data_IF_251285007811
#
_entry.id   IF_251285007811
#
_cell.length_a   1.000
_cell.length_b   1.000
_cell.length_c   1.000
_cell.angle_alpha   90.00
_cell.angle_beta   90.00
_cell.angle_gamma   90.00
#
_symmetry.space_group_name_H-M   'P 1'
#
loop_
_entity.id
_entity.type
_entity.pdbx_description
1 polymer ?
#
# COMPACT_ATOMS: atom_id res chain seq x y z
N UNK A 1 -5.68 -0.26 21.58
CA UNK A 1 -4.56 -0.85 20.94
C UNK A 1 -5.00 -0.31 20.06
N UNK A 2 -3.81 0.46 19.66
CA UNK A 2 -3.30 1.35 17.81
C UNK A 2 -2.81 0.56 17.36
N UNK A 3 -3.33 -0.24 15.72
CA UNK A 3 -2.06 -1.24 15.05
C UNK A 3 -1.27 -0.02 14.27
N UNK A 4 -0.08 0.75 15.00
CA UNK A 4 0.53 1.22 14.12
C UNK A 4 1.23 0.13 12.96
N UNK A 5 0.61 0.53 12.04
CA UNK A 5 1.78 0.22 10.68
C UNK A 5 2.87 1.13 10.85
N UNK A 6 3.47 1.66 12.20
CA UNK A 6 4.56 2.24 11.59
C UNK A 6 5.18 1.70 10.26
N UNK A 7 5.18 3.12 9.20
CA UNK A 7 5.39 2.50 7.79
C UNK A 7 6.14 1.64 8.19
N UNK A 8 5.97 0.15 7.91
CA UNK A 8 7.11 -0.91 7.94
C UNK A 8 8.49 0.02 6.89
N UNK A 9 8.90 0.85 6.97
CA UNK A 9 10.03 1.69 7.12
C UNK A 9 11.14 0.53 7.16
N UNK A 10 11.33 -0.27 5.53
CA UNK A 10 12.01 -0.66 5.89
C UNK A 10 12.73 -1.49 7.11
N UNK A 11 12.74 -2.47 7.59
CA UNK A 11 12.97 -3.41 8.50
C UNK A 11 15.32 -3.51 8.47
N UNK A 12 15.43 -2.60 6.91
CA UNK A 12 16.55 -1.96 6.93
C UNK A 12 16.74 -0.71 8.06
N UNK A 13 18.34 -0.82 8.42
CA UNK A 13 18.93 -0.14 9.42
C UNK A 13 19.07 1.62 9.04
N UNK A 14 17.99 2.02 8.94
CA UNK A 14 17.45 3.39 8.27
C UNK A 14 16.22 3.58 8.51
N UNK A 15 15.66 3.05 9.87
CA UNK A 15 14.39 3.24 10.48
C UNK A 15 14.78 4.98 11.37
N UNK A 16 14.35 6.15 10.66
CA UNK A 16 14.45 7.50 11.17
C UNK A 16 13.99 7.69 12.43
N UNK A 17 12.66 6.90 12.77
CA UNK A 17 11.98 7.22 14.32
C UNK A 17 10.65 6.49 14.33
N UNK A 18 10.02 6.68 15.23
CA UNK A 18 8.46 5.72 15.35
C UNK A 18 7.78 6.58 15.97
N UNK A 19 6.51 6.56 15.68
CA UNK A 19 5.02 6.94 16.42
C UNK A 19 4.73 6.09 17.40
N UNK A 20 4.61 6.39 18.64
CA UNK A 20 3.71 6.45 19.85
C UNK A 20 2.72 7.20 20.09
N UNK A 21 1.66 6.52 21.03
CA UNK A 21 0.82 7.55 21.73
C UNK A 21 0.89 7.25 22.95
N UNK A 22 0.36 8.61 24.19
CA UNK A 22 -0.17 8.29 25.44
C UNK A 22 -1.42 8.93 25.37
N UNK A 23 -2.14 8.40 26.25
CA UNK A 23 -3.98 8.85 26.11
C UNK A 23 -4.25 9.57 25.26
N UNK A 24 -4.28 8.93 23.85
CA UNK A 24 -5.06 9.16 22.91
C UNK A 24 -3.67 10.22 21.71
N UNK A 25 -2.91 11.38 22.58
CA UNK A 25 -2.03 12.14 21.79
C UNK A 25 -0.76 10.82 20.65
N UNK A 26 -0.55 11.77 20.43
CA UNK A 26 0.34 10.55 18.96
C UNK A 26 1.32 11.53 18.75
N UNK A 27 2.73 10.82 19.17
CA UNK A 27 3.66 11.40 19.08
C UNK A 27 4.82 10.72 17.86
N UNK A 28 5.74 11.68 17.30
CA UNK A 28 6.85 11.14 16.45
C UNK A 28 8.17 11.23 17.23
N UNK A 29 8.90 10.18 17.67
CA UNK A 29 10.28 10.05 18.39
C UNK A 29 11.36 10.12 17.45
N UNK A 30 12.19 10.74 16.81
CA UNK A 30 13.39 10.31 15.93
C UNK A 30 14.33 9.78 16.74
N UNK A 31 15.09 8.68 15.86
CA UNK A 31 15.99 8.07 16.57
C UNK A 31 17.44 8.73 15.84
N UNK A 32 17.18 9.15 14.88
CA UNK A 32 18.42 9.82 13.96
C UNK A 32 18.47 11.24 14.50
N UNK A 33 18.27 11.73 15.14
CA UNK A 33 18.74 13.31 15.48
C UNK A 33 19.05 13.17 16.81
N UNK A 34 20.58 14.29 16.93
CA UNK A 34 20.84 14.35 18.56
C UNK A 34 19.94 15.18 19.33
N UNK A 35 18.34 15.85 18.74
CA UNK A 35 17.05 16.37 19.53
C UNK A 35 16.32 15.33 19.84
N UNK A 36 16.47 14.45 20.78
CA UNK A 36 15.32 13.89 21.52
C UNK A 36 14.36 14.07 21.73
N UNK A 37 13.45 15.35 21.44
CA UNK A 37 12.52 16.20 21.69
C UNK A 37 11.06 15.14 20.86
N UNK A 38 10.16 14.96 21.59
CA UNK A 38 9.16 14.13 20.46
C UNK A 38 8.01 15.51 19.96
N UNK A 39 7.77 14.87 18.77
CA UNK A 39 6.91 15.92 17.70
C UNK A 39 5.81 15.29 18.00
N UNK A 40 4.49 16.38 18.40
CA UNK A 40 3.23 15.84 18.27
C UNK A 40 2.68 15.94 17.24
N UNK A 41 2.07 15.14 16.73
CA UNK A 41 1.13 14.65 15.71
C UNK A 41 -0.12 15.46 15.62
N UNK A 42 -0.71 14.83 17.33
CA UNK A 42 -2.42 15.30 16.91
C UNK A 42 -2.86 14.02 17.80
N UNK A 43 -4.47 14.03 18.25
CA UNK A 43 -5.21 13.52 18.89
C UNK A 43 -5.95 12.35 18.34
N UNK A 44 -5.78 10.95 18.84
CA UNK A 44 -6.66 10.15 17.82
C UNK A 44 -7.47 9.20 18.70
N UNK A 45 -8.65 9.48 18.44
CA UNK A 45 -9.41 8.38 19.41
C UNK A 45 -10.12 7.41 18.63
N UNK A 46 -9.66 6.31 19.53
CA UNK A 46 -10.71 4.92 18.16
C UNK A 46 -9.73 3.63 17.71
N UNK A 47 -10.08 2.67 17.18
CA UNK A 47 -9.66 1.36 16.72
C UNK A 47 -9.70 2.21 15.01
N UNK A 48 -8.59 1.75 14.20
CA UNK A 48 -8.56 1.56 12.87
C UNK A 48 -8.40 3.17 12.41
N UNK A 49 -7.59 3.60 12.92
CA UNK A 49 -6.50 4.86 12.77
C UNK A 49 -5.32 4.62 12.36
N UNK A 50 -4.79 4.34 11.28
CA UNK A 50 -3.39 4.70 10.63
C UNK A 50 -2.72 5.97 10.34
N UNK A 51 -1.55 5.85 10.52
CA UNK A 51 -0.62 6.93 11.23
C UNK A 51 0.51 6.60 9.93
N UNK A 52 0.80 7.12 9.02
CA UNK A 52 1.61 7.24 8.13
C UNK A 52 2.98 8.60 8.40
N UNK A 53 3.46 8.49 8.65
CA UNK A 53 4.66 9.56 8.83
C UNK A 53 6.01 9.99 7.79
N UNK A 54 5.92 11.11 7.30
CA UNK A 54 6.59 11.11 6.07
C UNK A 54 6.98 12.29 6.09
N UNK A 55 8.70 12.33 6.61
CA UNK A 55 9.26 13.40 6.85
C UNK A 55 8.53 15.13 7.80
N UNK A 56 8.30 15.62 6.66
CA UNK A 56 7.17 16.99 7.15
C UNK A 56 5.94 17.02 7.53
N UNK A 57 5.63 15.32 7.06
CA UNK A 57 3.87 15.75 6.76
C UNK A 57 3.54 13.76 7.77
N UNK A 58 2.07 13.82 8.08
CA UNK A 58 1.21 12.97 8.89
C UNK A 58 0.41 13.02 8.14
N UNK A 59 -0.23 11.18 7.54
CA UNK A 59 -1.07 11.47 7.04
C UNK A 59 -1.70 10.28 7.93
N UNK A 60 -3.24 10.68 7.88
CA UNK A 60 -4.02 10.20 8.68
C UNK A 60 -5.03 8.74 8.14
N UNK A 61 -5.63 8.08 8.38
CA UNK A 61 -6.48 7.28 7.53
C UNK A 61 -7.19 6.38 8.73
N UNK A 62 -8.49 6.79 8.18
CA UNK A 62 -9.31 6.83 9.09
C UNK A 62 -10.92 6.34 8.32
N UNK A 63 -11.61 5.17 8.45
CA UNK A 63 -12.80 4.46 8.01
C UNK A 63 -12.97 5.34 6.43
N UNK A 64 -11.76 5.09 5.92
CA UNK A 64 -11.47 5.18 4.16
C UNK A 64 -11.39 6.98 3.95
N UNK A 65 -11.05 7.65 5.38
CA UNK A 65 -10.82 8.69 4.94
C UNK A 65 -9.77 9.02 4.61
N UNK A 66 -8.58 9.77 3.99
CA UNK A 66 -7.22 10.16 3.89
C UNK A 66 -6.96 11.50 4.35
N UNK A 67 -6.73 11.85 5.32
CA UNK A 67 -6.13 13.47 6.02
C UNK A 67 -4.74 13.50 5.99
N UNK A 68 -4.18 14.75 5.54
CA UNK A 68 -2.59 15.15 6.05
C UNK A 68 -2.68 16.37 6.49
N UNK A 69 -1.62 16.59 7.62
CA UNK A 69 -1.33 17.76 8.02
C UNK A 69 0.83 18.29 7.64
N UNK A 70 1.38 19.13 7.69
CA UNK A 70 2.43 19.43 7.80
C UNK A 70 2.63 18.89 9.36
N UNK A 71 3.86 18.57 9.72
CA UNK A 71 4.37 18.51 10.85
C UNK A 71 5.44 19.29 11.25
N UNK A 72 5.67 20.82 11.75
CA UNK A 72 6.45 21.10 12.71
C UNK A 72 7.11 21.56 14.30
N UNK A 73 8.05 21.67 14.33
CA UNK A 73 8.46 21.88 16.00
C UNK A 73 7.11 22.63 16.50
N UNK A 74 6.55 22.38 17.63
CA UNK A 74 6.09 23.37 18.57
C UNK A 74 4.92 24.27 18.01
N UNK A 75 4.30 23.18 16.98
CA UNK A 75 2.89 23.61 15.64
C UNK A 75 1.93 22.58 15.69
N UNK A 76 1.04 22.79 16.58
CA UNK A 76 -0.22 21.44 16.39
C UNK A 76 -0.29 21.52 15.18
N UNK A 77 -1.02 20.76 14.51
CA UNK A 77 -0.88 19.73 13.28
C UNK A 77 -2.12 20.08 12.89
N UNK A 78 -2.62 20.81 11.88
CA UNK A 78 -4.23 21.30 11.09
C UNK A 78 -4.30 20.06 10.18
N UNK A 79 -5.27 19.25 10.24
CA UNK A 79 -5.49 18.45 9.66
C UNK A 79 -6.62 18.40 8.51
N UNK A 80 -6.27 18.63 6.84
CA UNK A 80 -6.99 18.90 5.78
C UNK A 80 -7.58 17.48 5.51
N UNK A 81 -8.99 17.01 4.87
CA UNK A 81 -8.88 16.00 4.16
C UNK A 81 -8.79 16.10 2.57
N UNK A 82 -7.56 15.22 2.29
CA UNK A 82 -7.62 15.18 0.56
C UNK A 82 -8.12 13.90 -0.33
N UNK A 83 -8.00 13.01 0.52
CA UNK A 83 -9.14 12.34 -0.05
C UNK A 83 -10.29 11.30 0.37
N UNK A 84 -11.27 10.53 0.34
CA UNK A 84 -11.30 9.25 0.47
C UNK A 84 -11.59 7.96 -0.60
N UNK A 85 -11.23 7.16 0.11
CA UNK A 85 -11.07 5.62 -0.57
C UNK A 85 -12.38 4.90 -0.66
N UNK A 86 -11.92 4.21 -1.99
CA UNK A 86 -13.41 3.12 -2.25
C UNK A 86 -13.87 1.94 -1.04
N UNK A 87 -12.83 1.76 -0.95
CA UNK A 87 -12.10 0.69 0.76
C UNK A 87 -11.66 0.94 1.73
N UNK A 88 -12.45 0.96 3.02
CA UNK A 88 -11.30 1.25 3.99
C UNK A 88 -9.60 0.99 4.08
N UNK A 89 -9.66 -0.30 3.58
CA UNK A 89 -8.03 -1.44 2.66
C UNK A 89 -7.68 -0.87 1.53
N UNK A 90 -7.99 0.20 0.62
CA UNK A 90 -7.59 0.38 -0.93
C UNK A 90 -6.75 1.21 -1.03
N UNK A 91 -5.51 1.41 -0.22
CA UNK A 91 -4.38 2.08 -0.77
C UNK A 91 -3.13 1.15 0.28
N UNK A 92 -1.75 1.30 -0.28
CA UNK A 92 -0.76 1.32 -0.09
C UNK A 92 0.76 2.35 -0.14
N UNK A 93 1.43 2.16 0.83
CA UNK A 93 2.30 2.84 0.89
C UNK A 93 3.56 2.93 0.01
N UNK A 94 4.04 3.26 -0.68
CA UNK A 94 5.32 3.13 -1.51
C UNK A 94 6.66 3.94 -0.94
N UNK A 95 7.23 3.40 -0.47
CA UNK A 95 8.39 3.85 0.78
C UNK A 95 9.26 4.39 -0.65
N UNK A 96 9.66 4.20 -1.44
CA UNK A 96 11.02 4.82 -2.17
C UNK A 96 10.59 6.21 -2.78
N UNK A 97 9.08 5.73 -2.69
CA UNK A 97 8.50 7.27 -3.95
C UNK A 97 7.96 8.27 -2.99
N UNK A 98 7.98 8.18 -1.54
CA UNK A 98 7.56 8.60 -0.30
C UNK A 98 5.43 9.01 -0.44
N UNK A 99 4.96 7.94 -1.39
CA UNK A 99 3.52 8.49 -2.14
C UNK A 99 2.76 7.15 -1.49
N UNK A 100 1.82 7.72 -1.28
CA UNK A 100 0.41 6.74 -0.99
C UNK A 100 -0.07 6.65 -2.10
N UNK A 101 -0.35 5.50 -2.45
CA UNK A 101 -1.16 5.18 -3.84
C UNK A 101 -2.53 4.28 -3.20
N UNK A 102 -3.78 4.99 -3.81
CA UNK A 102 -4.92 4.31 -3.27
C UNK A 102 -5.90 4.00 -4.42
N UNK A 103 -7.17 3.60 -3.86
CA UNK A 103 -8.14 3.46 -4.95
C UNK A 103 -9.25 4.33 -3.88
N UNK A 104 -9.96 5.77 -4.91
CA UNK A 104 -10.68 6.57 -4.06
C UNK A 104 -11.88 6.65 -4.47
N UNK A 105 -12.67 6.76 -3.89
CA UNK A 105 -14.11 6.48 -3.61
C UNK A 105 -15.20 6.54 -4.95
N UNK A 106 -14.34 7.04 -6.51
CA UNK A 106 -14.55 6.76 -7.77
C UNK A 106 -14.35 5.64 -8.48
N UNK A 107 -13.94 4.98 -7.94
CA UNK A 107 -12.83 3.61 -8.48
C UNK A 107 -11.52 4.17 -9.06
N UNK A 108 -10.84 5.24 -8.64
CA UNK A 108 -9.61 5.90 -9.16
C UNK A 108 -8.32 5.14 -8.60
N UNK A 109 -7.66 4.80 -9.24
CA UNK A 109 -6.30 4.65 -8.82
C UNK A 109 -5.22 6.10 -8.40
N UNK A 110 -5.01 6.85 -7.64
CA UNK A 110 -4.94 8.01 -6.81
C UNK A 110 -3.37 8.14 -6.48
N UNK A 111 -1.90 8.77 -6.48
CA UNK A 111 -1.17 9.18 -5.64
C UNK A 111 -1.77 10.48 -5.12
N UNK A 112 -1.03 9.85 -3.73
CA UNK A 112 -1.01 11.35 -2.87
C UNK A 112 -0.07 11.08 -1.77
N UNK A 113 0.67 12.50 -2.54
CA UNK A 113 2.10 13.25 -2.04
C UNK A 113 2.25 14.30 -1.58
N UNK A 114 2.46 14.75 -0.50
CA UNK A 114 2.60 16.37 0.54
C UNK A 114 1.22 16.65 0.33
N UNK A 115 0.51 16.11 0.58
CA UNK A 115 -1.16 16.77 0.50
C UNK A 115 -2.02 16.82 -1.07
N UNK A 116 -0.97 16.41 -1.80
CA UNK A 116 -1.60 16.52 -3.20
C UNK A 116 -2.12 15.35 -3.95
N UNK A 117 -2.84 15.43 -4.45
CA UNK A 117 -3.68 13.74 -5.10
C UNK A 117 -3.61 14.19 -6.77
N UNK A 118 -3.38 13.23 -7.20
CA UNK A 118 -3.42 12.96 -8.89
C UNK A 118 -3.68 11.30 -9.00
N UNK A 119 -4.78 11.68 -10.40
CA UNK A 119 -5.24 10.11 -10.68
C UNK A 119 -4.39 9.79 -11.79
N UNK A 120 -3.82 8.72 -11.46
CA UNK A 120 -3.36 7.70 -12.46
C UNK A 120 -4.01 6.79 -12.90
N UNK A 121 -5.11 5.99 -12.87
CA UNK A 121 -5.74 5.17 -13.86
C UNK A 121 -7.32 5.81 -13.08
N UNK A 122 -8.43 5.26 -14.17
CA UNK A 122 -9.55 5.08 -14.05
C UNK A 122 -10.19 3.53 -13.99
N UNK A 123 -11.41 3.64 -13.56
CA UNK A 123 -12.28 1.93 -13.23
C UNK A 123 -11.58 1.18 -12.92
N UNK A 124 -10.90 1.29 -11.69
CA UNK A 124 -10.39 0.02 -10.76
C UNK A 124 -11.40 -0.62 -10.10
N UNK A 125 -11.19 -1.69 -10.41
CA UNK A 125 -11.73 -2.57 -8.95
C UNK A 125 -11.61 -2.35 -7.73
N UNK A 126 -12.48 -2.18 -6.73
CA UNK A 126 -12.31 -2.18 -5.36
C UNK A 126 -11.72 -3.73 -4.51
N UNK A 127 -10.81 -3.19 -3.93
CA UNK A 127 -10.12 -4.21 -2.89
C UNK A 127 -9.16 -4.38 -3.67
N UNK A 128 -8.87 -4.34 -4.95
CA UNK A 128 -7.71 -4.93 -5.99
C UNK A 128 -6.36 -4.43 -5.92
N UNK A 129 -6.12 -3.53 -5.44
CA UNK A 129 -4.86 -2.51 -5.56
C UNK A 129 -3.43 -3.68 -4.47
N UNK A 130 -2.77 -3.88 -4.83
CA UNK A 130 -1.87 -4.71 -4.09
C UNK A 130 -0.51 -4.06 -4.42
N UNK A 131 0.45 -3.96 -3.35
CA UNK A 131 2.49 -4.23 -3.61
C UNK A 131 2.73 -5.34 -4.39
N UNK A 132 3.36 -5.14 -5.26
CA UNK A 132 4.14 -6.77 -4.89
C UNK A 132 5.08 -6.94 -4.44
N UNK A 133 4.94 -8.06 -3.44
CA UNK A 133 5.95 -8.96 -2.81
C UNK A 133 7.57 -8.23 -3.09
N UNK A 134 7.72 -8.04 -1.92
CA UNK A 134 9.70 -7.52 -2.45
C UNK A 134 10.00 -6.52 -3.14
N UNK A 135 8.80 -5.58 -3.12
CA UNK A 135 9.30 -4.20 -4.01
C UNK A 135 8.40 -3.56 -3.33
N UNK A 136 9.02 -2.07 -3.69
CA UNK A 136 8.46 -1.08 -2.48
C UNK A 136 8.00 0.36 -3.80
N UNK A 137 8.01 -0.21 -4.77
CA UNK A 137 7.41 0.14 -5.91
C UNK A 137 6.49 -0.20 -7.14
N UNK A 138 6.59 -1.07 -6.88
CA UNK A 138 5.75 -2.14 -8.21
C UNK A 138 3.91 -2.50 -7.57
N UNK A 139 3.42 -2.25 -8.81
CA UNK A 139 1.77 -2.59 -7.97
C UNK A 139 0.90 -3.18 -9.45
N UNK A 140 -0.30 -4.00 -8.80
CA UNK A 140 -1.09 -4.49 -9.65
C UNK A 140 -2.61 -4.07 -8.82
N UNK A 141 -3.11 -3.92 -9.99
CA UNK A 141 -4.59 -4.20 -9.94
C UNK A 141 -5.57 -4.20 -10.65
N UNK A 142 -7.04 -4.63 -10.38
CA UNK A 142 -7.51 -5.01 -11.58
C UNK A 142 -8.53 -3.64 -11.94
N UNK A 143 -8.77 -3.60 -13.59
CA UNK A 143 -9.38 -2.83 -14.60
C UNK A 143 -10.26 -3.59 -15.29
N UNK A 144 -11.46 -2.89 -15.35
CA UNK A 144 -12.24 -3.58 -16.46
C UNK A 144 -12.23 -5.13 -16.54
N UNK A 145 -12.09 -5.90 -15.30
CA UNK A 145 -12.28 -7.74 -15.33
C UNK A 145 -10.46 -8.11 -15.81
N UNK A 146 -9.64 -6.74 -15.60
CA UNK A 146 -8.12 -7.46 -16.29
C UNK A 146 -7.13 -6.86 -15.30
N UNK A 147 -6.10 -7.75 -15.48
CA UNK A 147 -4.97 -7.19 -14.26
C UNK A 147 -3.74 -6.82 -14.78
N UNK A 148 -3.72 -5.43 -14.49
CA UNK A 148 -2.61 -4.95 -14.79
C UNK A 148 -1.53 -5.03 -13.93
N UNK A 149 -0.28 -4.56 -14.05
CA UNK A 149 1.19 -4.26 -13.38
C UNK A 149 1.86 -2.94 -14.22
N UNK A 150 2.22 -2.01 -13.07
CA UNK A 150 2.85 -1.03 -12.79
C UNK A 150 4.33 -0.93 -12.29
N UNK A 151 5.33 -0.53 -12.67
CA UNK A 151 6.84 -1.02 -12.24
C UNK A 151 6.76 0.47 -11.09
N UNK A 152 6.05 1.49 -11.86
CA UNK A 152 6.07 2.44 -10.46
C UNK A 152 4.79 3.03 -10.96
N UNK A 153 4.28 4.42 -10.38
CA UNK A 153 3.34 5.04 -10.31
C UNK A 153 3.37 6.43 -11.55
N UNK A 154 4.59 6.29 -12.36
CA UNK A 154 4.81 7.01 -13.21
C UNK A 154 5.44 6.16 -14.74
N UNK A 155 5.35 4.48 -14.14
CA UNK A 155 5.61 3.97 -15.54
C UNK A 155 4.19 3.88 -16.11
N UNK A 156 4.35 3.46 -17.37
CA UNK A 156 3.64 2.51 -18.22
C UNK A 156 2.95 1.55 -17.80
N UNK A 157 1.34 1.49 -17.85
CA UNK A 157 0.66 0.11 -17.52
C UNK A 157 1.05 -1.18 -18.13
N UNK A 158 1.28 -2.39 -17.50
CA UNK A 158 1.14 -3.74 -18.40
C UNK A 158 -0.12 -4.80 -18.04
N UNK A 159 -0.97 -4.86 -19.44
CA UNK A 159 -2.35 -5.63 -19.49
C UNK A 159 -0.96 -7.09 -19.54
N UNK A 160 -1.65 -7.58 -17.77
CA UNK A 160 -1.42 -8.97 -17.96
C UNK A 160 -2.41 -9.95 -19.03
N UNK A 161 -2.28 -10.87 -19.78
CA UNK A 161 -3.12 -10.74 -20.86
C UNK A 161 -2.77 -12.29 -20.49
N UNK A 162 -2.10 -13.40 -19.96
CA UNK A 162 -2.29 -14.13 -19.70
C UNK A 162 -3.16 -15.03 -18.39
N UNK A 163 -3.27 -13.79 -17.18
CA UNK A 163 -3.82 -13.44 -16.39
C UNK A 163 -5.73 -13.37 -17.19
N UNK A 164 -6.72 -14.55 -16.54
CA UNK A 164 -8.22 -14.66 -17.05
C UNK A 164 -8.62 -13.21 -16.07
N UNK A 165 -9.39 -13.17 -17.02
CA UNK A 165 -10.36 -11.67 -16.33
C UNK A 165 -11.28 -12.93 -14.47
N UNK A 166 -11.20 -14.12 -14.31
CA UNK A 166 -11.38 -14.72 -13.32
C UNK A 166 -10.62 -15.19 -12.71
N UNK A 167 -9.44 -14.86 -12.53
CA UNK A 167 -8.64 -15.17 -11.92
C UNK A 167 -8.40 -14.84 -10.40
N UNK A 168 -8.61 -15.22 -9.23
CA UNK A 168 -8.98 -15.23 -8.14
C UNK A 168 -7.89 -14.38 -7.85
N UNK A 169 -7.72 -13.31 -7.41
CA UNK A 169 -7.19 -12.03 -7.07
C UNK A 169 -6.47 -11.99 -6.11
N UNK A 170 -7.00 -12.81 -4.78
CA UNK A 170 -7.25 -13.02 -3.69
C UNK A 170 -5.69 -14.00 -3.18
N UNK A 171 -6.07 -15.19 -3.95
CA UNK A 171 -5.05 -15.77 -4.04
C UNK A 171 -3.59 -15.47 -4.57
N UNK A 172 -3.77 -14.78 -5.38
CA UNK A 172 -2.52 -14.15 -6.14
C UNK A 172 -1.36 -13.92 -5.22
N UNK A 173 0.06 -14.46 -5.98
CA UNK A 173 1.19 -14.40 -5.14
C UNK A 173 2.36 -14.37 -6.17
N UNK A 174 3.39 -12.90 -5.76
CA UNK A 174 4.02 -13.00 -6.16
C UNK A 174 5.72 -13.50 -5.57
N UNK A 175 6.13 -14.30 -6.29
CA UNK A 175 7.74 -14.96 -5.92
C UNK A 175 8.68 -15.17 -7.09
N UNK A 176 9.67 -14.25 -7.27
CA UNK A 176 10.94 -15.21 -8.22
C UNK A 176 10.91 -14.39 -9.47
N UNK A 177 9.75 -13.16 -9.53
CA UNK A 177 9.54 -12.84 -11.05
C UNK A 177 8.23 -13.28 -11.85
N UNK A 178 7.68 -14.28 -10.48
CA UNK A 178 6.60 -14.94 -11.22
C UNK A 178 5.36 -15.08 -10.54
N UNK A 179 4.21 -14.39 -11.30
CA UNK A 179 2.83 -14.24 -10.21
C UNK A 179 2.14 -15.84 -10.40
N UNK A 180 1.63 -16.11 -9.26
CA UNK A 180 0.60 -17.68 -9.17
C UNK A 180 -0.13 -17.08 -9.05
N UNK A 181 -1.15 -17.75 -9.32
CA UNK A 181 -2.31 -17.37 -9.12
C UNK A 181 -3.42 -18.70 -9.64
N UNK A 182 -4.87 -18.82 -9.66
CA UNK A 182 -6.12 -19.30 -9.61
C UNK A 182 -6.81 -18.92 -11.28
N UNK A 183 -6.84 -19.88 -11.87
CA UNK A 183 -7.94 -19.46 -13.15
C UNK A 183 -9.06 -20.11 -13.04
N UNK A 184 -10.07 -19.41 -13.74
CA UNK A 184 -11.62 -20.01 -14.13
C UNK A 184 -11.89 -21.97 -13.62
N UNK A 185 -11.03 -22.68 -14.36
CA UNK A 185 -11.13 -23.72 -13.91
C UNK A 185 -10.47 -24.20 -12.53
N UNK A 186 -10.13 -23.62 -11.50
CA UNK A 186 -9.19 -23.14 -10.23
C UNK A 186 -8.24 -24.25 -10.02
N UNK A 187 -7.33 -24.46 -11.34
CA UNK A 187 -6.00 -24.73 -11.91
C UNK A 187 -5.06 -23.56 -11.12
N UNK A 188 -3.87 -23.68 -10.58
CA UNK A 188 -2.86 -23.16 -10.23
C UNK A 188 -2.35 -23.06 -10.83
N UNK A 189 -1.82 -21.46 -11.55
CA UNK A 189 -0.82 -21.49 -13.03
C UNK A 189 0.22 -20.10 -12.14
N UNK A 190 1.08 -19.97 -13.80
CA UNK A 190 2.12 -19.15 -13.25
C UNK A 190 2.41 -18.45 -14.47
N UNK A 191 2.96 -16.80 -14.49
CA UNK A 191 3.17 -16.30 -15.60
C UNK A 191 4.26 -15.27 -15.10
N UNK A 192 4.85 -14.72 -16.26
CA UNK A 192 5.78 -13.29 -15.72
C UNK A 192 5.13 -12.20 -14.56
N UNK A 193 5.73 -11.24 -14.39
CA UNK A 193 4.96 -10.25 -13.51
C UNK A 193 4.17 -9.47 -14.70
N UNK A 194 4.79 -9.88 -15.80
CA UNK A 194 4.40 -8.95 -16.97
C UNK A 194 2.98 -9.55 -17.69
N UNK A 195 2.52 -10.74 -17.22
CA UNK A 195 1.72 -11.29 -17.41
C UNK A 195 1.68 -12.53 -18.97
N UNK A 196 3.16 -12.56 -19.16
CA UNK A 196 3.40 -13.78 -20.38
C UNK A 196 3.60 -14.41 -19.95
N UNK A 197 3.72 -15.58 -20.93
CA UNK A 197 4.41 -17.28 -20.35
C UNK A 197 3.25 -17.62 -19.90
N UNK A 198 2.04 -17.63 -19.80
CA UNK A 198 1.07 -18.31 -18.87
C UNK A 198 1.18 -19.89 -19.01
N UNK A 199 1.67 -20.74 -17.68
CA UNK A 199 1.48 -22.03 -18.04
C UNK A 199 0.68 -22.52 -16.67
N UNK A 200 0.14 -24.05 -16.70
CA UNK A 200 -0.58 -24.57 -15.43
C UNK A 200 0.50 -25.54 -14.91
N UNK A 201 0.51 -25.00 -13.55
CA UNK A 201 1.48 -25.65 -12.51
C UNK A 201 0.68 -26.63 -11.82
N UNK A 202 -0.46 -26.90 -11.86
CA UNK A 202 -0.85 -28.11 -11.39
C UNK A 202 -2.53 -28.11 -10.79
N UNK A 203 -2.99 -28.88 -10.61
CA UNK A 203 -4.20 -28.89 -9.88
C UNK A 203 -4.18 -28.74 -8.51
N UNK A 204 -4.38 -27.79 -7.74
CA UNK A 204 -3.71 -27.48 -6.17
C UNK A 204 -5.30 -26.94 -5.71
N UNK A 205 -5.50 -27.49 -4.80
CA UNK A 205 -6.33 -26.78 -3.97
C UNK A 205 -5.56 -25.42 -2.89
N UNK A 206 -4.98 -25.50 -2.37
CA UNK A 206 -3.96 -24.57 -1.76
C UNK A 206 -2.54 -24.71 -2.08
N UNK A 207 -2.09 -23.08 -1.82
CA UNK A 207 -0.68 -23.12 -1.96
C UNK A 207 -0.43 -21.59 -1.03
N UNK A 208 0.54 -21.69 -0.34
CA UNK A 208 2.24 -20.81 0.31
C UNK A 208 3.34 -20.42 0.08
N UNK A 209 3.58 -19.94 -0.08
CA UNK A 209 5.19 -19.98 -0.14
C UNK A 209 5.86 -20.37 1.69
N UNK A 210 6.83 -21.69 1.34
CA UNK A 210 7.67 -22.33 2.27
C UNK A 210 8.77 -21.00 2.23
N UNK A 211 9.44 -21.20 3.69
CA UNK A 211 10.44 -20.80 3.99
C UNK A 211 11.42 -22.18 4.28
N UNK A 212 12.68 -21.84 3.66
CA UNK A 212 13.25 -23.07 3.93
C UNK A 212 14.41 -22.49 5.11
N UNK A 213 14.26 -23.01 6.33
CA UNK A 213 15.31 -22.36 7.54
C UNK A 213 16.64 -23.41 7.14
N UNK A 214 17.40 -22.55 6.35
CA UNK A 214 19.44 -23.40 6.41
C UNK A 214 19.51 -23.32 7.75
#
# INVERSE_FOLDING_TARGET
>A
RYSYKANPVNQSDKAEGFIYSVNGNCYYHSISSKNTEDMFIGKFNGSGVELIYDKDYVYVINSGQVSYASVKKDVTPVFTVVSKLGGASDYVFLELADTIAAVDENNNLISISSGKVKTIAENITDGSLSIVKNTSSELTYIRDNVQYYKKSLTADEVKMTDVGSDADTVSTLFYKNKLYYYNSDKKLCSCTVKGKNGSVVGDVERFWLGTEYK
#
